data_IF_231044473012
#
_entry.id   IF_231044473012
#
_cell.length_a   1.000
_cell.length_b   1.000
_cell.length_c   1.000
_cell.angle_alpha   90.00
_cell.angle_beta   90.00
_cell.angle_gamma   90.00
#
_symmetry.space_group_name_H-M   'P 1'
#
loop_
_entity.id
_entity.type
_entity.pdbx_description
1 polymer ?
#
# COMPACT_ATOMS: atom_id res chain seq x y z
N UNK A 1 13.13 10.92 -18.56
CA UNK A 1 12.43 11.32 -17.41
C UNK A 1 11.02 11.03 -17.63
N UNK A 2 10.16 10.37 -17.27
CA UNK A 2 8.28 10.50 -17.55
C UNK A 2 7.73 11.40 -16.39
N UNK A 3 7.04 12.42 -17.41
CA UNK A 3 6.71 13.38 -16.38
C UNK A 3 5.57 13.05 -15.71
N UNK A 4 5.74 13.09 -14.57
CA UNK A 4 4.79 13.18 -13.13
C UNK A 4 3.29 13.45 -13.84
N UNK A 5 2.48 12.53 -13.78
CA UNK A 5 1.08 12.68 -14.30
C UNK A 5 -0.06 12.65 -13.12
N UNK A 6 -0.81 13.06 -12.90
CA UNK A 6 -1.14 13.63 -11.16
C UNK A 6 -2.77 12.82 -11.35
N UNK A 7 -3.26 12.74 -12.71
CA UNK A 7 -4.27 11.98 -12.90
C UNK A 7 -4.06 10.39 -13.40
N UNK A 8 -2.56 9.63 -13.10
CA UNK A 8 -2.90 8.67 -12.86
C UNK A 8 -2.51 8.09 -11.46
N UNK A 9 -2.79 9.24 -10.34
CA UNK A 9 -2.54 8.76 -8.74
C UNK A 9 -4.42 8.37 -8.03
N UNK A 10 -4.60 7.51 -7.68
CA UNK A 10 -5.86 7.75 -6.70
C UNK A 10 -5.04 8.09 -5.47
N UNK A 11 -5.51 8.96 -4.30
CA UNK A 11 -5.46 9.28 -3.34
C UNK A 11 -6.68 8.88 -2.30
N UNK A 12 -6.54 8.07 -1.09
CA UNK A 12 -8.06 8.12 -0.09
C UNK A 12 -7.47 8.43 0.70
N UNK A 13 -8.17 9.60 1.39
CA UNK A 13 -8.53 10.53 2.48
C UNK A 13 -9.39 9.79 3.52
N UNK A 14 -9.29 9.89 4.68
CA UNK A 14 -9.70 9.18 6.05
C UNK A 14 -9.87 10.33 6.75
N UNK A 15 -10.91 11.10 7.24
CA UNK A 15 -11.12 12.41 8.27
C UNK A 15 -12.37 12.48 8.80
N UNK A 16 -12.87 12.48 9.63
CA UNK A 16 -14.08 12.09 10.82
C UNK A 16 -14.82 14.06 10.54
N UNK A 17 -13.94 14.91 9.99
CA UNK A 17 -14.82 15.54 9.46
C UNK A 17 -14.48 16.30 7.99
N UNK A 18 -16.17 16.02 7.52
CA UNK A 18 -16.27 16.50 5.80
C UNK A 18 -15.92 17.60 5.77
N UNK A 19 -15.84 18.83 6.45
CA UNK A 19 -15.15 19.91 6.48
C UNK A 19 -13.67 19.52 6.04
N UNK A 20 -12.93 19.15 6.79
CA UNK A 20 -11.56 18.28 6.20
C UNK A 20 -11.34 17.30 4.65
N UNK A 21 -12.42 16.75 4.97
CA UNK A 21 -12.76 15.60 3.40
C UNK A 21 -12.76 16.69 2.39
N UNK A 22 -13.57 18.28 2.27
CA UNK A 22 -13.94 18.51 1.36
C UNK A 22 -12.89 19.51 1.21
N UNK A 23 -12.15 20.15 1.77
CA UNK A 23 -11.13 21.05 1.41
C UNK A 23 -9.83 20.20 0.54
N UNK A 24 -9.52 19.41 1.47
CA UNK A 24 -8.24 18.22 0.60
C UNK A 24 -8.68 17.39 -0.88
N UNK A 25 -9.82 16.85 -0.30
CA UNK A 25 -10.64 16.54 -1.97
C UNK A 25 -10.46 17.66 -2.84
N UNK A 26 -11.03 19.44 -3.14
CA UNK A 26 -11.01 20.13 -3.80
C UNK A 26 -9.48 20.49 -4.17
N UNK A 27 -8.98 20.42 -3.19
CA UNK A 27 -7.67 20.69 -3.18
C UNK A 27 -6.56 19.79 -4.70
N UNK A 28 -6.92 18.80 -4.31
CA UNK A 28 -6.32 17.59 -4.90
C UNK A 28 -6.89 17.15 -5.91
N UNK A 29 -8.11 17.73 -6.30
CA UNK A 29 -8.71 17.45 -7.47
C UNK A 29 -8.23 18.08 -8.45
N UNK A 30 -8.00 19.73 -7.93
CA UNK A 30 -8.14 20.92 -9.04
C UNK A 30 -6.56 20.81 -9.50
N UNK A 31 -5.44 19.83 -8.72
CA UNK A 31 -4.52 19.67 -9.11
C UNK A 31 -4.56 18.22 -10.14
N UNK A 32 -5.33 17.67 -10.25
CA UNK A 32 -5.73 16.76 -11.27
C UNK A 32 -5.54 14.88 -10.79
N UNK A 33 -5.38 15.02 -8.99
CA UNK A 33 -5.43 13.84 -9.01
C UNK A 33 -7.03 13.18 -9.05
N UNK A 34 -6.70 11.71 -8.43
CA UNK A 34 -8.37 11.07 -8.52
C UNK A 34 -8.36 11.16 -6.72
N UNK A 35 -9.02 11.71 -6.23
CA UNK A 35 -9.39 11.57 -4.62
C UNK A 35 -10.81 10.86 -4.39
N UNK A 36 -10.70 9.71 -3.59
CA UNK A 36 -11.69 8.99 -2.49
C UNK A 36 -11.69 9.79 -0.78
N UNK A 37 -12.76 9.50 -0.67
CA UNK A 37 -12.82 9.87 1.12
C UNK A 37 -13.79 9.15 1.75
N UNK A 38 -13.26 8.84 2.98
CA UNK A 38 -13.59 7.94 4.33
C UNK A 38 -14.13 8.66 5.49
N UNK A 39 -15.21 8.78 5.81
CA UNK A 39 -15.28 9.08 7.43
C UNK A 39 -15.24 8.32 8.40
N UNK A 40 -14.38 7.30 8.16
CA UNK A 40 -13.92 6.11 9.45
C UNK A 40 -12.51 5.57 8.60
N UNK A 41 -12.22 4.42 9.49
CA UNK A 41 -11.47 3.54 9.18
C UNK A 41 -11.97 2.49 8.70
N UNK A 42 -12.95 1.82 9.44
CA UNK A 42 -13.86 1.10 8.58
C UNK A 42 -14.33 0.97 7.50
N UNK A 43 -14.87 2.28 7.15
CA UNK A 43 -15.54 2.88 5.74
C UNK A 43 -14.13 3.23 4.62
N UNK A 44 -12.43 3.60 4.99
CA UNK A 44 -11.88 3.49 3.95
C UNK A 44 -11.48 1.96 3.74
N UNK A 45 -11.58 0.98 4.62
CA UNK A 45 -10.99 -0.32 4.77
C UNK A 45 -12.43 -1.26 3.86
N UNK A 46 -13.26 -1.01 3.67
CA UNK A 46 -14.51 -1.16 2.94
C UNK A 46 -14.00 -0.75 1.23
N UNK A 47 -13.86 0.86 1.17
CA UNK A 47 -13.35 1.49 -0.15
C UNK A 47 -12.40 0.70 -1.08
N UNK A 48 -11.44 0.44 0.01
CA UNK A 48 -9.99 -0.32 -0.38
C UNK A 48 -10.75 -1.88 -0.74
N UNK A 49 -11.14 -2.80 0.18
CA UNK A 49 -11.98 -3.96 -0.75
C UNK A 49 -12.50 -3.63 -1.63
N UNK A 50 -13.53 -2.49 -1.96
CA UNK A 50 -14.37 -2.93 -3.70
C UNK A 50 -13.73 -1.84 -4.53
N UNK A 51 -12.97 -1.34 -4.34
CA UNK A 51 -12.52 -0.06 -5.19
C UNK A 51 -10.90 -0.58 -5.59
N UNK A 52 -10.20 -1.10 -4.69
CA UNK A 52 -8.57 -1.15 -4.53
C UNK A 52 -7.89 -0.14 -3.71
N UNK A 53 -6.52 -0.95 -3.64
CA UNK A 53 -5.67 0.12 -3.21
C UNK A 53 -5.42 1.53 -3.58
N UNK A 54 -5.42 2.46 -2.99
CA UNK A 54 -5.12 4.02 -3.47
C UNK A 54 -3.74 3.68 -3.79
N UNK A 55 -2.75 5.02 -4.13
CA UNK A 55 -1.23 5.10 -4.22
C UNK A 55 -0.90 5.64 -2.38
N UNK A 56 -1.80 6.78 -2.24
CA UNK A 56 -1.79 7.09 -1.21
C UNK A 56 -2.48 7.15 -0.40
N UNK A 57 -2.10 7.06 1.24
CA UNK A 57 -3.00 7.38 2.12
C UNK A 57 -3.18 8.87 2.65
N UNK A 58 -3.84 9.21 2.98
CA UNK A 58 -3.97 10.53 4.15
C UNK A 58 -5.03 10.38 4.98
N UNK A 59 -4.62 9.64 6.73
CA UNK A 59 -5.14 9.38 7.39
C UNK A 59 -5.06 10.79 8.43
N UNK A 60 -6.10 11.04 9.00
CA UNK A 60 -6.39 11.67 10.66
C UNK A 60 -5.84 10.78 11.51
N UNK A 61 -5.13 11.23 12.57
CA UNK A 61 -4.74 10.39 13.63
C UNK A 61 -6.16 9.97 14.65
N UNK A 62 -6.87 11.48 14.80
CA UNK A 62 -8.06 11.32 15.99
C UNK A 62 -8.97 11.14 15.30
N UNK A 63 -9.61 10.08 14.84
CA UNK A 63 -11.17 9.83 14.61
C UNK A 63 -11.62 9.23 15.87
N UNK A 64 -13.01 9.84 16.62
CA UNK A 64 -13.02 9.36 17.99
C UNK A 64 -14.41 8.25 18.16
N UNK A 65 -14.68 8.00 16.62
CA UNK A 65 -15.62 6.97 16.31
C UNK A 65 -15.17 5.77 15.73
N UNK A 66 -14.93 4.73 16.46
CA UNK A 66 -14.54 3.38 15.51
C UNK A 66 -12.63 3.18 15.67
N UNK A 67 -12.28 2.93 14.49
CA UNK A 67 -11.04 2.48 14.16
C UNK A 67 -10.52 4.35 14.30
N UNK A 68 -9.50 4.51 14.55
CA UNK A 68 -8.87 5.73 14.45
C UNK A 68 -7.80 5.57 13.29
N UNK A 69 -6.88 6.55 13.33
CA UNK A 69 -5.62 6.66 12.02
C UNK A 69 -4.58 5.61 12.00
N UNK A 70 -4.16 5.27 13.58
CA UNK A 70 -2.82 4.42 13.89
C UNK A 70 -3.52 3.64 13.36
N UNK A 71 -4.50 2.77 14.10
CA UNK A 71 -5.42 1.51 13.69
C UNK A 71 -5.67 1.08 12.22
N UNK A 72 -5.81 1.82 11.64
CA UNK A 72 -6.19 1.91 10.34
C UNK A 72 -4.89 1.76 9.13
N UNK A 73 -3.88 2.26 9.86
CA UNK A 73 -2.26 2.33 9.35
C UNK A 73 -2.02 0.98 9.79
N UNK A 74 -1.99 0.76 10.77
CA UNK A 74 -1.53 -1.03 11.28
C UNK A 74 -2.12 -1.89 10.15
N UNK A 75 -3.31 -2.18 10.07
CA UNK A 75 -4.46 -2.89 9.65
C UNK A 75 -3.95 -3.23 8.12
N UNK A 76 -3.36 -2.04 7.28
CA UNK A 76 -3.60 -1.83 5.99
C UNK A 76 -2.05 -2.15 5.73
N UNK A 77 -1.03 -1.84 6.60
CA UNK A 77 0.33 -2.33 6.10
C UNK A 77 0.54 -3.37 6.44
N UNK A 78 -0.59 -4.54 7.25
CA UNK A 78 0.00 -5.31 7.26
C UNK A 78 -0.42 -6.83 6.07
N UNK A 79 -1.15 -5.89 4.91
CA UNK A 79 -1.39 -6.85 4.02
C UNK A 79 -0.65 -5.61 2.60
N UNK A 80 -0.46 -4.74 3.01
CA UNK A 80 0.39 -3.45 2.10
C UNK A 80 1.76 -3.17 2.25
N UNK A 81 2.27 -2.11 1.40
CA UNK A 81 3.58 -1.14 1.53
C UNK A 81 2.84 0.13 1.14
N UNK A 82 1.77 0.46 1.08
CA UNK A 82 0.70 1.76 0.75
C UNK A 82 1.62 2.84 1.58
N UNK A 83 2.53 3.88 1.03
CA UNK A 83 2.87 4.83 1.80
C UNK A 83 1.39 5.60 2.20
N UNK A 84 1.86 6.15 3.70
CA UNK A 84 0.56 6.88 4.33
C UNK A 84 1.26 8.11 4.77
N UNK A 85 0.88 9.36 4.33
CA UNK A 85 0.90 10.56 5.46
C UNK A 85 -0.19 10.40 6.26
N UNK A 86 0.07 10.89 7.82
CA UNK A 86 -0.75 11.16 8.84
C UNK A 86 -0.60 12.83 9.19
N UNK A 87 -2.24 13.13 9.03
CA UNK A 87 -2.43 14.49 9.83
C UNK A 87 -3.06 14.12 11.11
N UNK A 88 -2.53 15.57 11.97
CA UNK A 88 -2.32 15.27 13.16
C UNK A 88 -2.17 16.56 13.92
N UNK A 89 -3.03 16.24 14.70
CA UNK A 89 -3.33 17.93 15.55
C UNK A 89 -1.77 18.35 16.57
N UNK A 90 -1.84 19.38 16.71
CA UNK A 90 0.12 20.07 17.23
C UNK A 90 0.25 19.41 18.53
N UNK A 91 -0.74 18.64 19.24
CA UNK A 91 -0.58 18.38 20.76
C UNK A 91 -0.63 16.86 21.10
N UNK A 92 0.69 16.25 20.46
CA UNK A 92 0.43 14.47 20.17
C UNK A 92 1.92 14.04 20.84
N UNK A 93 1.17 13.76 21.57
CA UNK A 93 2.56 12.40 23.05
C UNK A 93 3.88 11.96 22.10
N UNK A 94 4.41 11.57 22.76
CA UNK A 94 6.09 10.92 22.01
C UNK A 94 5.77 9.58 22.01
N UNK A 95 4.94 8.87 22.29
CA UNK A 95 3.98 7.64 21.62
C UNK A 95 3.49 7.55 20.53
N UNK A 96 2.56 8.80 19.92
CA UNK A 96 2.31 9.03 18.97
C UNK A 96 3.09 9.11 17.94
N UNK A 97 4.47 9.97 18.10
CA UNK A 97 5.42 10.27 17.24
C UNK A 97 6.21 9.06 16.98
N UNK A 98 6.11 8.21 18.01
CA UNK A 98 6.92 7.05 17.68
C UNK A 98 6.39 5.91 16.91
N UNK A 99 4.59 5.91 17.00
CA UNK A 99 3.95 4.99 16.08
C UNK A 99 4.47 5.91 14.93
N UNK A 100 3.90 6.84 14.44
CA UNK A 100 4.08 7.36 12.75
C UNK A 100 5.39 7.33 12.70
N UNK A 101 6.35 7.41 13.01
CA UNK A 101 7.48 7.35 12.98
C UNK A 101 7.94 5.75 12.46
N UNK A 102 7.39 4.62 12.64
CA UNK A 102 7.64 3.30 12.41
C UNK A 102 6.63 3.25 11.12
N UNK A 103 5.71 3.84 10.91
CA UNK A 103 4.02 3.41 10.35
C UNK A 103 4.43 4.04 8.78
N UNK A 104 4.38 5.57 9.20
CA UNK A 104 3.80 6.72 7.86
C UNK A 104 5.24 6.76 7.03
N UNK A 105 5.39 7.51 6.24
CA UNK A 105 6.02 7.78 5.24
C UNK A 105 6.83 9.68 5.67
N UNK A 106 5.38 9.97 6.16
CA UNK A 106 5.42 12.01 6.41
C UNK A 106 4.09 12.00 7.60
N UNK A 107 4.06 13.05 7.92
CA UNK A 107 3.34 13.74 8.44
C UNK A 107 3.20 15.14 8.70
N UNK A 108 1.50 15.67 8.35
CA UNK A 108 1.32 16.96 8.31
C UNK A 108 0.24 17.94 9.51
N UNK A 109 1.24 18.36 10.23
CA UNK A 109 -0.47 19.28 11.06
C UNK A 109 -1.27 20.08 10.76
N UNK A 110 -2.45 19.64 11.05
CA UNK A 110 -3.71 20.46 11.00
C UNK A 110 -3.80 22.25 11.64
N UNK A 111 -3.95 23.06 11.22
CA UNK A 111 -4.23 22.90 10.09
C UNK A 111 -4.20 22.67 8.24
N UNK A 112 -4.85 22.56 7.67
CA UNK A 112 -4.41 21.06 6.62
C UNK A 112 -3.67 22.56 5.31
N UNK A 113 -2.68 22.70 5.48
CA UNK A 113 -2.21 24.14 3.97
C UNK A 113 -2.51 23.61 2.76
N UNK A 114 -3.01 24.05 1.48
CA UNK A 114 -2.89 23.47 0.39
C UNK A 114 -1.71 22.81 -0.03
N UNK A 115 -0.84 24.43 -0.20
CA UNK A 115 0.86 24.60 -0.85
C UNK A 115 1.44 23.45 -0.25
N UNK A 116 1.95 23.12 1.26
CA UNK A 116 2.25 21.87 1.99
C UNK A 116 1.52 20.86 1.49
N UNK A 117 0.62 20.17 1.37
CA UNK A 117 -0.33 19.08 1.37
C UNK A 117 0.53 18.19 -0.03
N UNK A 118 0.01 19.25 -1.49
CA UNK A 118 0.84 19.12 -2.39
C UNK A 118 2.31 19.01 -3.02
N UNK A 119 3.20 19.65 -2.23
CA UNK A 119 4.25 19.39 -2.10
C UNK A 119 4.64 18.03 -1.00
N UNK A 120 3.99 18.02 -0.03
CA UNK A 120 4.14 16.44 0.16
C UNK A 120 3.80 15.00 -0.23
N UNK A 121 2.41 15.55 -1.18
CA UNK A 121 1.91 14.41 -1.60
C UNK A 121 2.79 13.64 -3.17
N UNK A 122 3.16 15.14 -3.88
CA UNK A 122 3.72 15.00 -4.84
C UNK A 122 5.27 14.47 -4.27
N UNK A 123 5.67 14.43 -2.91
CA UNK A 123 7.08 13.97 -2.69
C UNK A 123 7.06 12.44 -2.33
N UNK A 124 6.31 12.54 -1.96
CA UNK A 124 5.96 10.91 -1.67
C UNK A 124 5.68 10.02 -2.82
N UNK A 125 4.94 10.20 -3.42
CA UNK A 125 4.31 9.89 -5.28
C UNK A 125 5.45 9.73 -6.15
N UNK A 126 6.44 10.48 -5.99
CA UNK A 126 7.54 10.50 -6.58
C UNK A 126 8.75 9.35 -5.97
N UNK A 127 8.70 9.50 -4.87
CA UNK A 127 9.29 8.48 -4.29
C UNK A 127 9.52 6.75 -4.61
N UNK A 128 7.73 6.55 -5.02
CA UNK A 128 7.30 5.29 -5.22
C UNK A 128 7.42 4.82 -6.60
N UNK A 129 7.62 5.71 -7.31
CA UNK A 129 7.64 4.99 -8.68
C UNK A 129 6.12 4.56 -9.18
N UNK A 130 5.82 4.18 -10.42
CA UNK A 130 4.52 3.67 -10.98
C UNK A 130 4.42 2.48 -10.52
N UNK A 131 3.11 2.47 -10.10
CA UNK A 131 2.64 1.49 -9.97
C UNK A 131 1.92 0.99 -11.19
N UNK A 132 2.81 -0.36 -11.47
CA UNK A 132 2.98 -1.03 -12.65
C UNK A 132 1.31 -1.61 -12.99
N UNK A 133 0.63 -1.82 -12.54
CA UNK A 133 -1.16 -2.24 -12.20
C UNK A 133 -1.82 -1.27 -12.17
N UNK A 134 -3.54 -1.63 -13.22
CA UNK A 134 -4.41 -0.76 -12.68
C UNK A 134 -5.23 -0.58 -11.23
N UNK A 135 -5.40 0.75 -10.69
CA UNK A 135 -5.69 0.44 -9.32
C UNK A 135 -7.82 -0.04 -10.16
N UNK A 136 -7.47 -0.85 -9.50
CA UNK A 136 -8.96 -2.59 -9.30
C UNK A 136 -9.38 -3.10 -8.21
N UNK A 137 -10.71 -3.21 -7.80
CA UNK A 137 -11.01 -4.30 -6.70
C UNK A 137 -9.98 -5.46 -6.75
N UNK A 138 -9.97 -5.73 -7.53
CA UNK A 138 -8.93 -7.39 -8.47
C UNK A 138 -7.92 -6.97 -9.28
N UNK A 139 -6.80 -6.07 -8.87
CA UNK A 139 -5.79 -6.09 -9.50
C UNK A 139 -5.38 -7.23 -10.89
N UNK A 140 -5.82 -6.94 -12.19
CA UNK A 140 -5.06 -8.01 -13.01
C UNK A 140 -3.55 -7.80 -13.39
N UNK A 141 -3.16 -8.95 -13.30
CA UNK A 141 -1.54 -9.43 -13.83
C UNK A 141 -1.89 -9.85 -15.05
N UNK A 142 -2.18 -10.93 -14.96
CA UNK A 142 -2.42 -11.46 -16.33
C UNK A 142 -3.93 -12.43 -16.39
N UNK A 143 -4.01 -12.90 -18.10
CA UNK A 143 -5.35 -13.51 -17.86
C UNK A 143 -5.46 -15.07 -16.72
N UNK A 144 -4.76 -15.11 -16.12
CA UNK A 144 -4.41 -16.81 -15.16
C UNK A 144 -4.47 -16.15 -13.76
N UNK A 145 -3.76 -14.49 -13.28
CA UNK A 145 -3.89 -13.89 -11.80
C UNK A 145 -4.54 -12.48 -11.79
N UNK A 146 -5.14 -12.56 -11.07
CA UNK A 146 -5.73 -11.23 -10.26
C UNK A 146 -5.44 -11.37 -8.86
N UNK A 147 -5.41 -10.47 -8.07
CA UNK A 147 -5.02 -10.30 -6.70
C UNK A 147 -6.07 -9.08 -6.10
N UNK A 148 -6.65 -9.57 -5.36
CA UNK A 148 -7.86 -7.98 -4.16
C UNK A 148 -6.61 -8.04 -2.63
N UNK A 149 -5.82 -7.28 -2.75
CA UNK A 149 -5.27 -7.10 -1.34
C UNK A 149 -5.71 -7.01 0.00
N UNK A 150 -6.70 -6.02 -0.44
CA UNK A 150 -7.60 -5.68 1.21
C UNK A 150 -8.48 -6.71 0.87
N UNK A 151 -9.09 -7.59 0.47
CA UNK A 151 -9.71 -8.87 1.37
C UNK A 151 -9.12 -10.38 0.87
N UNK A 152 -7.45 -9.97 0.34
CA UNK A 152 -6.61 -10.93 0.92
C UNK A 152 -6.85 -12.20 0.06
N UNK A 153 -7.42 -12.50 -0.87
CA UNK A 153 -7.66 -13.04 -1.88
C UNK A 153 -7.24 -12.82 -3.51
N UNK A 154 -6.73 -13.95 -4.04
CA UNK A 154 -6.14 -13.87 -5.48
C UNK A 154 -7.22 -14.90 -6.47
N UNK A 155 -7.19 -14.66 -7.81
CA UNK A 155 -8.27 -15.29 -8.31
C UNK A 155 -6.90 -15.70 -9.60
N UNK A 156 -7.16 -17.29 -9.24
CA UNK A 156 -6.28 -18.02 -10.37
C UNK A 156 -6.87 -19.05 -10.78
N UNK A 157 -6.25 -19.18 -12.42
CA UNK A 157 -7.35 -19.30 -13.42
C UNK A 157 -8.63 -19.66 -12.96
N UNK A 158 -9.17 -18.64 -12.52
CA UNK A 158 -10.85 -19.08 -12.28
C UNK A 158 -11.20 -19.09 -10.72
N UNK A 159 -10.41 -19.81 -10.23
CA UNK A 159 -10.27 -20.14 -8.93
C UNK A 159 -9.94 -19.05 -7.46
N UNK A 160 -10.48 -18.91 -7.03
CA UNK A 160 -10.33 -17.74 -5.53
C UNK A 160 -9.63 -18.63 -4.53
N UNK A 161 -8.22 -17.89 -3.87
CA UNK A 161 -7.20 -18.35 -3.21
C UNK A 161 -7.16 -17.19 -2.24
N UNK A 162 -7.20 -17.68 -0.82
CA UNK A 162 -6.93 -17.04 0.28
C UNK A 162 -5.42 -16.88 0.46
N UNK A 163 -4.94 -15.46 0.82
CA UNK A 163 -3.84 -15.11 1.00
C UNK A 163 -3.67 -15.08 2.25
N UNK A 164 -2.67 -15.14 3.07
CA UNK A 164 -2.37 -14.72 4.41
C UNK A 164 -1.86 -12.74 4.42
N UNK A 165 -1.78 -12.14 5.48
CA UNK A 165 -1.69 -10.67 5.38
C UNK A 165 -0.18 -10.44 5.06
N UNK A 166 1.14 -11.68 5.28
CA UNK A 166 2.08 -11.23 5.09
C UNK A 166 2.56 -11.83 3.49
N UNK A 167 1.65 -13.17 2.95
CA UNK A 167 1.86 -13.20 1.58
C UNK A 167 0.82 -11.90 0.64
N UNK A 168 -0.14 -11.40 0.92
CA UNK A 168 -0.80 -10.39 0.35
C UNK A 168 1.05 -9.13 0.04
N UNK A 169 1.43 -8.88 1.51
CA UNK A 169 2.59 -7.94 1.41
C UNK A 169 3.94 -8.37 0.77
N UNK A 170 4.15 -9.04 0.91
CA UNK A 170 5.00 -10.05 -0.06
C UNK A 170 4.91 -9.89 -1.35
N UNK A 171 3.93 -10.40 -1.99
CA UNK A 171 3.02 -9.53 -3.30
C UNK A 171 3.39 -8.39 -3.94
N UNK A 172 2.60 -7.32 -2.57
CA UNK A 172 2.23 -6.08 -3.12
C UNK A 172 3.70 -5.71 -3.56
N UNK A 173 4.66 -5.90 -2.66
CA UNK A 173 5.75 -4.91 -2.82
C UNK A 173 6.33 -5.17 -3.64
N UNK A 174 6.75 -6.72 -4.25
CA UNK A 174 7.15 -7.18 -5.54
C UNK A 174 6.10 -6.71 -6.88
N UNK A 175 4.94 -6.96 -6.60
CA UNK A 175 4.41 -6.20 -8.08
C UNK A 175 4.69 -4.57 -8.02
N UNK A 176 4.62 -4.04 -7.19
CA UNK A 176 4.83 -2.71 -7.24
C UNK A 176 6.44 -2.41 -7.72
N UNK A 177 7.29 -3.21 -8.12
CA UNK A 177 8.56 -3.57 -8.57
C UNK A 177 8.51 -4.18 -9.57
N UNK A 178 7.71 -4.44 -10.61
CA UNK A 178 8.02 -5.49 -11.49
C UNK A 178 9.11 -5.11 -12.79
N UNK A 179 9.25 -6.06 -12.29
CA UNK A 179 10.38 -6.12 -13.56
C UNK A 179 12.00 -6.27 -12.50
N UNK A 180 11.74 -5.66 -11.67
CA UNK A 180 12.77 -5.36 -11.01
C UNK A 180 13.18 -6.15 -9.56
N UNK A 181 15.03 -6.29 -9.61
CA UNK A 181 14.83 -7.67 -7.87
C UNK A 181 14.72 -6.65 -7.12
N UNK A 182 14.24 -6.93 -6.18
CA UNK A 182 13.71 -6.25 -4.72
C UNK A 182 14.80 -7.26 -3.90
N UNK A 183 15.73 -6.57 -2.92
CA UNK A 183 16.80 -6.97 -2.15
C UNK A 183 16.16 -7.75 -0.91
N UNK A 184 16.55 -8.68 -0.34
CA UNK A 184 16.35 -9.37 0.86
C UNK A 184 16.10 -8.97 2.35
N UNK A 185 17.18 -8.06 2.24
CA UNK A 185 16.75 -7.26 3.51
C UNK A 185 16.32 -6.23 3.05
N UNK A 186 15.67 -5.41 2.40
CA UNK A 186 14.61 -4.50 2.30
C UNK A 186 13.52 -5.36 2.39
N UNK A 187 12.80 -6.73 1.57
CA UNK A 187 11.93 -7.62 2.31
C UNK A 187 11.54 -7.75 3.51
N UNK A 188 12.96 -8.08 4.31
CA UNK A 188 12.74 -8.19 5.37
C UNK A 188 12.21 -7.41 6.15
N UNK A 189 12.85 -6.11 6.34
CA UNK A 189 12.93 -4.75 6.87
C UNK A 189 11.07 -4.49 6.54
N UNK A 190 10.26 -4.88 5.65
CA UNK A 190 8.98 -3.69 4.98
C UNK A 190 7.94 -5.02 5.41
N UNK A 191 8.76 -6.58 5.51
CA UNK A 191 7.40 -7.75 6.16
C UNK A 191 7.74 -7.28 7.60
N UNK A 192 8.45 -7.43 8.22
CA UNK A 192 8.60 -7.46 10.10
C UNK A 192 9.34 -6.51 10.24
N UNK A 193 9.10 -5.55 10.53
CA UNK A 193 9.64 -4.27 10.88
C UNK A 193 9.88 -4.21 12.28
N UNK A 194 9.39 -4.67 13.25
CA UNK A 194 9.87 -5.20 14.86
C UNK A 194 10.54 -5.92 14.79
N UNK A 195 10.68 -7.02 14.02
CA UNK A 195 11.90 -8.18 14.19
C UNK A 195 13.06 -7.79 13.55
N UNK A 196 13.52 -6.64 13.37
CA UNK A 196 14.62 -6.69 12.12
C UNK A 196 16.04 -7.31 12.66
N UNK A 197 16.02 -7.44 14.16
CA UNK A 197 17.17 -8.74 14.57
C UNK A 197 17.05 -9.78 14.46
N UNK A 198 16.18 -10.22 14.22
CA UNK A 198 15.39 -11.96 13.95
C UNK A 198 15.02 -12.33 12.59
N UNK A 199 15.08 -11.54 11.66
CA UNK A 199 14.13 -11.81 10.33
C UNK A 199 15.52 -12.21 9.90
N UNK A 200 15.16 -13.68 9.82
CA UNK A 200 16.15 -14.47 8.75
C UNK A 200 15.20 -14.77 6.98
N UNK A 201 16.65 -14.95 6.25
CA UNK A 201 16.23 -15.22 4.90
C UNK A 201 15.65 -16.75 4.67
N UNK A 202 15.54 -17.45 5.64
CA UNK A 202 14.85 -18.83 5.77
C UNK A 202 13.30 -18.30 5.89
N UNK A 203 12.99 -17.59 6.99
CA UNK A 203 11.83 -16.99 7.20
C UNK A 203 11.31 -16.46 5.91
N UNK A 204 11.93 -15.88 5.02
CA UNK A 204 11.48 -15.30 3.43
C UNK A 204 11.23 -16.25 2.89
N UNK A 205 12.07 -17.12 2.81
CA UNK A 205 11.90 -18.24 2.06
C UNK A 205 11.08 -19.04 2.02
N UNK A 206 10.28 -19.38 3.19
CA UNK A 206 9.07 -19.96 3.68
C UNK A 206 8.03 -19.55 2.97
N UNK A 207 7.94 -17.91 3.46
CA UNK A 207 6.93 -17.29 2.56
C UNK A 207 6.71 -16.77 1.13
N UNK A 208 7.76 -17.31 0.23
CA UNK A 208 8.06 -17.38 -1.34
C UNK A 208 7.84 -17.82 -1.68
N UNK A 209 7.97 -19.31 -0.63
CA UNK A 209 7.60 -20.97 -1.47
C UNK A 209 6.19 -21.01 -1.00
N UNK A 210 5.47 -20.80 0.28
CA UNK A 210 3.85 -20.35 0.40
C UNK A 210 3.10 -19.75 -0.82
N UNK A 211 3.70 -18.57 -0.78
CA UNK A 211 3.11 -17.66 -2.19
C UNK A 211 2.99 -18.34 -3.65
N UNK A 212 4.31 -19.05 -3.65
CA UNK A 212 4.14 -19.50 -5.24
C UNK A 212 3.41 -20.46 -5.26
N UNK A 213 2.97 -21.51 -4.18
CA UNK A 213 2.10 -22.51 -3.95
C UNK A 213 0.25 -22.21 -4.55
N UNK A 214 0.54 -21.27 -4.00
CA UNK A 214 -1.15 -20.40 -4.16
C UNK A 214 -1.12 -19.88 -5.38
N UNK A 215 0.20 -19.20 -6.13
CA UNK A 215 -0.48 -18.00 -6.93
C UNK A 215 0.32 -18.79 -8.40
N UNK A 216 1.30 -19.74 -8.43
CA UNK A 216 1.59 -20.59 -9.34
C UNK A 216 0.88 -21.91 -9.86
N UNK A 217 0.89 -22.49 -10.74
CA UNK A 217 0.24 -24.15 -11.08
C UNK A 217 1.43 -24.22 -11.88
N UNK A 218 1.24 -25.91 -11.67
CA UNK A 218 2.17 -26.76 -12.62
C UNK A 218 1.76 -26.24 -14.33
N UNK A 219 3.21 -26.01 -14.54
CA UNK A 219 3.38 -25.79 -16.33
C UNK A 219 2.84 -24.36 -16.26
N UNK A 220 2.39 -23.54 -15.52
CA UNK A 220 2.12 -22.18 -15.71
C UNK A 220 2.97 -20.97 -15.42
N UNK A 221 2.55 -19.84 -15.52
CA UNK A 221 3.22 -18.85 -15.13
C UNK A 221 4.60 -19.02 -13.69
N UNK A 222 5.49 -18.67 -13.87
CA UNK A 222 6.22 -18.04 -12.44
C UNK A 222 6.40 -16.90 -12.22
N UNK A 223 5.50 -17.10 -11.27
CA UNK A 223 5.29 -14.92 -11.32
C UNK A 223 6.82 -14.37 -10.02
N UNK A 224 6.98 -15.31 -9.03
CA UNK A 224 7.55 -14.48 -8.21
C UNK A 224 9.22 -15.52 -8.60
N UNK A 225 10.57 -14.64 -8.91
CA UNK A 225 11.90 -15.39 -9.31
C UNK A 225 12.80 -15.26 -8.32
N UNK A 226 13.55 -16.34 -7.59
CA UNK A 226 14.76 -16.00 -7.29
C UNK A 226 15.93 -15.47 -7.86
N UNK A 227 16.97 -14.43 -7.17
CA UNK A 227 17.58 -13.94 -8.21
C UNK A 227 18.92 -14.43 -6.83
N UNK A 228 19.50 -15.05 -7.48
CA UNK A 228 21.16 -15.85 -6.54
C UNK A 228 21.35 -14.73 -5.53
N UNK A 229 21.62 -13.97 -4.60
CA UNK A 229 22.16 -13.27 -3.48
C UNK A 229 21.63 -12.14 -3.69
N UNK A 230 21.16 -11.61 -4.05
CA UNK A 230 19.86 -10.57 -4.43
C UNK A 230 18.49 -10.19 -3.82
N UNK A 231 17.65 -11.06 -4.03
CA UNK A 231 16.17 -11.28 -3.88
C UNK A 231 15.34 -11.73 -4.55
N UNK A 232 14.72 -11.27 -4.84
CA UNK A 232 13.13 -11.96 -5.60
C UNK A 232 12.73 -10.61 -6.66
N UNK A 233 11.78 -10.99 -7.48
CA UNK A 233 11.04 -10.13 -8.58
C UNK A 233 10.13 -10.98 -8.69
N UNK A 234 9.36 -10.02 -8.90
CA UNK A 234 7.85 -9.96 -9.87
C UNK A 234 7.85 -10.10 -11.32
N UNK A 235 7.61 -11.37 -12.13
CA UNK A 235 8.09 -11.33 -13.48
C UNK A 235 6.75 -12.10 -13.91
N UNK A 236 5.70 -11.58 -14.49
CA UNK A 236 4.76 -11.86 -15.14
C UNK A 236 5.28 -12.21 -16.48
N UNK A 237 4.54 -13.10 -17.19
CA UNK A 237 4.78 -13.76 -18.36
C UNK A 237 3.95 -12.56 -19.38
N UNK A 238 5.05 -11.39 -20.17
CA UNK A 238 4.38 -10.37 -20.95
C UNK A 238 4.42 -10.94 -21.81
N UNK A 239 3.10 -11.91 -22.61
CA UNK A 239 1.99 -12.23 -23.52
C UNK A 239 2.83 -11.99 -24.60
#
# INVERSE_FOLDING_TARGET
>A
MESFAPETYRILVVDDSISILEIVRTTLTHHGFQVMTAESGEQALEIMENEGLPHLGLFDINMPMGMDGLELCERVLQFSDLPIVMLTAVEETSTIVEAIDRYAEDYMNKPVKSGELLARVRRVLRSIGHFAYPLAAFVPVDDDLAVNFARLTAVVKGHEVSLTPTEAKLLYILMRQKGKVVNTDFLLRRLWPADTDFADEDRLRVYVHRLRSKIETKGGPHYVVSRRRKGYAFLPDDG
#
